data_IF_284060457498
#
_entry.id   IF_284060457498
#
_cell.length_a   1.000
_cell.length_b   1.000
_cell.length_c   1.000
_cell.angle_alpha   90.00
_cell.angle_beta   90.00
_cell.angle_gamma   90.00
#
_symmetry.space_group_name_H-M   'P 1'
#
loop_
_entity.id
_entity.type
_entity.pdbx_description
1 polymer ?
#
# COMPACT_ATOMS: atom_id res chain seq x y z
N UNK A 1 8.86 -39.91 -8.24
CA UNK A 1 9.99 -39.66 -7.28
C UNK A 1 10.06 -38.42 -7.14
N UNK A 2 9.17 -37.79 -5.83
CA UNK A 2 9.40 -36.31 -5.72
C UNK A 2 9.14 -36.76 -3.61
N UNK A 3 10.24 -37.50 -3.42
CA UNK A 3 10.11 -37.79 -1.87
C UNK A 3 11.81 -37.45 -0.92
N UNK A 4 11.52 -36.20 -1.10
CA UNK A 4 12.59 -35.82 -0.27
C UNK A 4 12.02 -34.77 0.80
N UNK A 5 11.59 -34.70 2.19
CA UNK A 5 11.16 -33.59 2.83
C UNK A 5 12.23 -32.12 2.39
N UNK A 6 11.63 -30.78 2.31
CA UNK A 6 12.28 -29.73 2.48
C UNK A 6 13.53 -29.35 3.89
N UNK A 7 14.49 -29.47 3.46
CA UNK A 7 15.18 -29.44 4.91
C UNK A 7 14.41 -28.42 5.84
N UNK A 8 14.46 -29.33 7.44
CA UNK A 8 14.00 -28.90 8.16
C UNK A 8 14.32 -27.42 8.99
N UNK A 9 15.23 -27.05 8.26
CA UNK A 9 15.98 -26.01 8.81
C UNK A 9 15.44 -24.57 7.23
N UNK A 10 14.97 -25.37 6.32
CA UNK A 10 14.46 -24.37 5.62
C UNK A 10 12.95 -23.97 6.32
N UNK A 11 12.30 -24.99 6.40
CA UNK A 11 10.82 -24.85 7.34
C UNK A 11 10.83 -23.86 8.31
N UNK A 12 11.64 -24.18 9.47
CA UNK A 12 12.18 -23.08 10.43
C UNK A 12 12.47 -21.86 10.36
N UNK A 13 13.04 -21.36 8.95
CA UNK A 13 13.38 -19.94 8.31
C UNK A 13 12.21 -19.47 7.92
N UNK A 14 11.35 -20.74 7.03
CA UNK A 14 10.14 -19.89 6.93
C UNK A 14 8.96 -19.65 7.79
N UNK A 15 9.02 -20.18 8.76
CA UNK A 15 8.61 -19.51 10.67
C UNK A 15 9.22 -18.23 10.96
N UNK A 16 10.14 -17.95 10.36
CA UNK A 16 10.80 -16.59 11.05
C UNK A 16 10.65 -15.56 9.76
N UNK A 17 9.62 -14.64 10.19
CA UNK A 17 8.91 -13.85 9.31
C UNK A 17 9.34 -12.14 9.82
N UNK A 18 9.72 -11.54 8.99
CA UNK A 18 10.37 -10.29 8.98
C UNK A 18 8.78 -8.93 8.60
N UNK A 19 8.58 -8.23 9.28
CA UNK A 19 7.25 -7.28 8.99
C UNK A 19 7.57 -6.58 8.20
N UNK A 20 8.38 -5.62 7.91
CA UNK A 20 8.58 -5.19 6.47
C UNK A 20 8.44 -6.38 5.08
N UNK A 21 9.13 -7.79 5.43
CA UNK A 21 8.77 -8.68 4.40
C UNK A 21 7.84 -8.75 4.05
N UNK A 22 6.97 -8.97 5.24
CA UNK A 22 5.20 -9.38 5.02
C UNK A 22 4.62 -8.22 4.57
N UNK A 23 4.75 -7.22 4.87
CA UNK A 23 4.08 -5.80 4.02
C UNK A 23 4.68 -6.01 2.88
N UNK A 24 5.98 -5.88 2.27
CA UNK A 24 6.37 -5.89 1.09
C UNK A 24 5.63 -6.93 0.07
N UNK A 25 5.47 -8.26 0.86
CA UNK A 25 4.75 -9.12 -0.18
C UNK A 25 3.56 -9.01 -0.59
N UNK A 26 2.36 -8.40 0.58
CA UNK A 26 1.11 -8.08 0.33
C UNK A 26 1.38 -7.01 -0.47
N UNK A 27 2.32 -6.06 -0.96
CA UNK A 27 1.91 -5.02 -1.84
C UNK A 27 1.80 -6.01 -3.24
N UNK A 28 2.29 -6.90 -3.37
CA UNK A 28 2.51 -7.36 -5.02
C UNK A 28 3.36 -8.88 -4.69
N UNK A 29 2.45 -9.72 -4.24
CA UNK A 29 2.66 -11.12 -4.18
C UNK A 29 3.49 -12.01 -5.24
N UNK A 30 2.84 -11.87 -6.30
CA UNK A 30 3.42 -12.40 -7.69
C UNK A 30 5.24 -11.62 -7.87
N UNK A 31 5.30 -10.48 -7.38
CA UNK A 31 6.52 -9.80 -8.08
C UNK A 31 7.54 -10.16 -6.91
N UNK A 32 6.81 -10.60 -5.71
CA UNK A 32 7.57 -10.84 -4.08
C UNK A 32 8.38 -12.81 -4.92
N UNK A 33 7.32 -13.30 -5.04
CA UNK A 33 7.59 -14.24 -5.83
C UNK A 33 8.45 -14.38 -6.82
N UNK A 34 8.37 -13.79 -7.61
CA UNK A 34 9.78 -13.69 -8.97
C UNK A 34 10.86 -13.44 -8.45
N UNK A 35 10.92 -12.52 -7.64
CA UNK A 35 12.23 -11.34 -7.17
C UNK A 35 12.76 -12.56 -5.83
N UNK A 36 11.98 -12.81 -4.86
CA UNK A 36 12.77 -13.37 -3.71
C UNK A 36 12.81 -15.34 -3.76
N UNK A 37 11.71 -15.75 -4.22
CA UNK A 37 11.59 -17.16 -4.44
C UNK A 37 12.78 -17.50 -5.57
N UNK A 38 12.37 -17.38 -7.02
CA UNK A 38 12.43 -17.43 -8.25
C UNK A 38 13.97 -16.60 -8.55
N UNK A 39 14.56 -15.49 -7.25
CA UNK A 39 15.81 -14.81 -7.73
C UNK A 39 15.81 -13.91 -9.53
N UNK A 40 14.57 -13.82 -10.12
CA UNK A 40 14.56 -13.18 -11.00
C UNK A 40 14.48 -11.58 -10.55
N UNK A 41 15.48 -11.08 -11.93
CA UNK A 41 15.05 -9.51 -11.91
C UNK A 41 13.93 -9.32 -12.97
N UNK A 42 12.44 -8.65 -12.05
CA UNK A 42 11.68 -8.31 -13.35
C UNK A 42 11.95 -6.48 -13.30
N UNK A 43 12.81 -6.64 -14.48
CA UNK A 43 12.59 -4.98 -14.91
C UNK A 43 11.27 -4.10 -14.34
N UNK A 44 10.56 -3.07 -13.82
CA UNK A 44 9.92 -2.54 -13.33
C UNK A 44 9.62 -1.04 -14.72
N UNK A 45 10.16 -1.12 -15.30
CA UNK A 45 10.88 0.00 -16.52
C UNK A 45 10.52 0.01 -17.60
N UNK A 46 9.21 -0.38 -17.74
CA UNK A 46 9.03 0.14 -19.76
C UNK A 46 8.81 1.93 -19.46
N UNK A 47 9.91 2.42 -18.76
CA UNK A 47 10.14 3.72 -19.10
C UNK A 47 10.43 3.56 -20.13
N UNK A 48 9.87 4.03 -21.48
CA UNK A 48 10.90 4.39 -22.42
C UNK A 48 11.05 5.88 -22.03
N UNK A 49 12.32 6.28 -22.59
CA UNK A 49 12.56 7.44 -22.70
C UNK A 49 12.09 8.65 -23.76
N UNK A 50 11.22 9.26 -22.77
CA UNK A 50 10.89 10.67 -23.81
C UNK A 50 11.70 11.36 -24.45
N UNK A 51 12.06 11.47 -25.69
CA UNK A 51 12.96 11.53 -26.52
C UNK A 51 12.50 13.29 -26.53
N UNK A 52 12.03 13.43 -25.59
CA UNK A 52 11.31 15.24 -25.96
C UNK A 52 11.39 15.85 -24.36
N UNK A 53 11.80 16.52 -24.04
CA UNK A 53 11.60 17.21 -22.87
C UNK A 53 10.50 17.94 -22.11
N UNK A 54 9.76 17.26 -20.78
CA UNK A 54 8.21 17.45 -21.16
C UNK A 54 8.10 18.82 -20.25
N UNK A 55 6.85 18.97 -22.04
CA UNK A 55 6.50 20.60 -21.37
C UNK A 55 5.50 20.35 -20.04
N UNK A 56 5.10 19.75 -19.48
CA UNK A 56 4.37 18.84 -18.48
C UNK A 56 4.69 17.90 -18.24
N UNK A 57 4.98 18.09 -16.10
CA UNK A 57 5.36 17.62 -15.12
C UNK A 57 4.37 16.36 -15.53
N UNK A 58 5.39 15.04 -15.34
CA UNK A 58 4.32 13.69 -15.67
C UNK A 58 3.37 13.29 -14.51
N UNK A 59 2.83 12.44 -14.00
CA UNK A 59 2.07 12.40 -13.01
C UNK A 59 2.71 11.59 -12.14
N UNK A 60 3.86 10.74 -11.98
CA UNK A 60 4.78 10.43 -11.00
C UNK A 60 5.36 12.03 -10.12
N UNK A 61 5.34 13.09 -11.10
CA UNK A 61 6.56 13.71 -10.86
C UNK A 61 5.53 15.00 -10.16
N UNK A 62 4.08 14.97 -10.29
CA UNK A 62 3.10 15.85 -9.62
C UNK A 62 2.97 15.11 -8.28
N UNK A 63 3.20 13.73 -7.94
CA UNK A 63 3.00 13.49 -6.99
C UNK A 63 3.51 13.32 -6.10
N UNK A 64 5.47 13.41 -6.30
CA UNK A 64 6.56 13.63 -5.73
C UNK A 64 6.27 14.95 -4.82
N UNK A 65 5.97 16.42 -5.99
CA UNK A 65 6.24 17.78 -5.50
C UNK A 65 5.10 17.61 -4.25
N UNK A 66 3.83 17.09 -4.69
CA UNK A 66 2.74 17.14 -3.51
C UNK A 66 2.70 16.67 -2.38
N UNK A 67 3.68 15.32 -2.51
CA UNK A 67 4.06 14.38 -1.15
C UNK A 67 4.90 15.56 -0.36
N UNK A 68 5.99 16.20 -1.44
CA UNK A 68 6.90 16.88 -0.62
C UNK A 68 5.92 18.27 -0.08
N UNK A 69 5.60 19.38 -0.67
CA UNK A 69 4.41 19.89 -0.42
C UNK A 69 3.67 19.79 1.03
N UNK A 70 2.66 18.46 1.38
CA UNK A 70 2.17 18.33 2.48
C UNK A 70 3.53 17.92 3.40
N UNK A 71 5.02 17.30 3.04
CA UNK A 71 5.48 17.09 4.56
C UNK A 71 6.04 18.09 4.80
N UNK A 72 6.46 19.75 4.21
CA UNK A 72 6.72 20.47 4.22
C UNK A 72 5.88 21.42 5.02
N UNK A 73 4.51 21.37 4.86
CA UNK A 73 3.38 21.88 5.37
C UNK A 73 3.10 21.53 6.87
N UNK A 74 3.44 20.16 7.34
CA UNK A 74 3.47 19.50 8.02
C UNK A 74 4.89 19.41 9.36
N UNK A 75 6.09 19.88 8.63
CA UNK A 75 7.19 20.37 9.69
C UNK A 75 6.79 21.74 9.77
N UNK A 76 6.21 22.52 9.43
CA UNK A 76 5.89 23.91 9.71
C UNK A 76 6.84 24.43 9.30
N UNK A 77 7.04 24.44 7.97
CA UNK A 77 7.87 24.95 6.69
C UNK A 77 7.48 26.33 6.10
N UNK A 78 8.47 27.48 6.46
CA UNK A 78 7.59 28.83 5.88
C UNK A 78 7.46 29.04 4.05
N UNK A 79 6.50 29.20 3.90
CA UNK A 79 6.00 28.94 2.18
C UNK A 79 7.25 29.79 1.63
N UNK A 80 8.13 30.46 1.79
CA UNK A 80 9.04 30.97 0.93
C UNK A 80 10.39 30.06 1.44
N UNK A 81 10.61 29.39 2.11
CA UNK A 81 11.56 27.96 2.14
C UNK A 81 10.88 26.86 1.14
N UNK A 82 9.54 26.53 1.10
CA UNK A 82 9.05 25.60 0.88
C UNK A 82 9.32 25.91 -0.66
N UNK A 83 8.85 26.80 -1.30
CA UNK A 83 8.72 27.27 -3.05
C UNK A 83 9.96 27.54 -3.66
N UNK A 84 11.39 27.92 -2.67
CA UNK A 84 12.88 27.28 -2.70
C UNK A 84 13.32 26.25 -2.58
N UNK A 85 13.03 25.08 -1.98
CA UNK A 85 13.05 24.15 -1.92
C UNK A 85 12.77 23.39 -3.24
N UNK A 86 11.13 23.41 -3.47
CA UNK A 86 10.96 22.88 -4.71
C UNK A 86 11.00 23.67 -6.33
N UNK A 87 11.47 24.94 -6.17
CA UNK A 87 12.26 25.74 -7.28
C UNK A 87 13.56 25.09 -7.91
N UNK A 88 14.36 25.12 -6.50
CA UNK A 88 15.67 24.06 -6.73
C UNK A 88 15.68 22.31 -7.33
N UNK A 89 14.76 22.20 -7.55
CA UNK A 89 14.33 20.53 -7.76
C UNK A 89 14.44 20.94 -9.73
N UNK A 90 14.31 21.64 -10.04
CA UNK A 90 14.17 21.90 -11.54
C UNK A 90 12.51 21.92 -12.21
N UNK A 91 11.93 21.48 -10.93
CA UNK A 91 10.73 20.78 -11.82
C UNK A 91 9.32 21.59 -11.55
N UNK A 92 9.54 22.96 -11.19
CA UNK A 92 8.32 23.67 -11.27
C UNK A 92 8.51 24.80 -12.77
N UNK A 93 6.90 24.74 -13.23
CA UNK A 93 7.71 25.70 -14.39
C UNK A 93 8.10 26.79 -14.42
N UNK A 94 9.34 27.52 -15.18
CA UNK A 94 9.96 28.21 -15.46
C UNK A 94 8.73 29.67 -15.02
N UNK A 95 9.89 30.92 -14.28
CA UNK A 95 9.55 31.55 -14.37
C UNK A 95 9.06 32.60 -15.99
N UNK A 96 7.82 33.37 -15.76
CA UNK A 96 6.76 33.59 -14.19
C UNK A 96 5.79 33.04 -14.53
N UNK A 97 5.78 31.71 -14.40
CA UNK A 97 4.91 30.69 -14.00
C UNK A 97 5.44 29.71 -12.32
N UNK A 98 6.17 29.70 -12.30
CA UNK A 98 6.64 29.28 -10.92
C UNK A 98 6.08 28.85 -9.66
N UNK A 99 5.43 30.52 -9.64
CA UNK A 99 5.03 31.06 -8.69
C UNK A 99 3.18 30.47 -8.20
N UNK A 100 3.09 30.63 -9.22
CA UNK A 100 1.57 30.73 -9.51
C UNK A 100 1.12 28.99 -9.79
N UNK A 101 2.00 28.35 -10.10
CA UNK A 101 2.56 26.46 -9.84
C UNK A 101 2.34 26.34 -9.12
N UNK A 102 3.29 26.75 -7.94
CA UNK A 102 3.86 26.82 -6.43
C UNK A 102 2.48 26.82 -5.48
N UNK A 103 1.81 28.56 -5.77
CA UNK A 103 0.51 28.84 -5.03
C UNK A 103 -0.57 27.43 -5.68
N UNK A 104 -0.93 27.08 -6.42
CA UNK A 104 -1.81 25.78 -6.97
C UNK A 104 -1.57 24.45 -5.90
N UNK A 105 -0.43 24.02 -6.01
CA UNK A 105 0.58 23.12 -5.29
C UNK A 105 0.33 23.20 -3.60
N UNK A 106 0.43 24.18 -3.35
CA UNK A 106 0.73 24.86 -1.84
C UNK A 106 -1.03 24.57 -1.25
N UNK A 107 -1.83 24.96 -1.96
CA UNK A 107 -3.22 24.74 -1.53
C UNK A 107 -3.95 23.51 -1.42
N UNK A 108 -3.26 22.78 -2.75
CA UNK A 108 -4.00 21.17 -2.94
C UNK A 108 -3.36 20.53 -1.53
N UNK A 109 -1.85 21.05 -1.26
CA UNK A 109 -1.42 20.58 0.24
C UNK A 109 -1.76 20.73 1.79
N UNK A 110 -2.06 22.10 0.93
CA UNK A 110 -2.94 22.30 2.43
C UNK A 110 -4.53 21.64 2.62
N UNK A 111 -5.08 21.28 1.54
CA UNK A 111 -6.04 20.37 2.19
C UNK A 111 -5.67 19.46 2.62
N UNK A 112 -4.40 18.44 2.23
CA UNK A 112 -4.60 17.45 2.75
C UNK A 112 -3.59 17.63 4.25
N UNK A 113 -3.24 18.45 4.35
CA UNK A 113 -1.84 18.55 5.93
C UNK A 113 -2.76 19.11 6.87
N UNK A 114 -4.05 19.67 6.61
CA UNK A 114 -5.23 20.33 7.45
C UNK A 114 -5.42 19.35 8.94
N UNK A 115 -5.75 18.25 8.25
CA UNK A 115 -6.79 17.20 9.31
C UNK A 115 -5.69 16.59 9.42
N UNK A 116 -4.39 16.03 8.77
CA UNK A 116 -3.60 15.56 9.86
C UNK A 116 -2.73 16.49 10.39
N UNK A 117 -3.16 17.37 11.19
CA UNK A 117 -1.98 18.05 11.67
C UNK A 117 -2.77 17.42 13.28
N UNK A 118 -3.50 17.49 12.86
CA UNK A 118 -4.22 16.55 15.05
C UNK A 118 -3.83 15.01 15.11
N UNK A 119 -3.41 14.60 14.41
CA UNK A 119 -3.91 13.21 14.04
C UNK A 119 -2.17 12.88 13.84
N UNK A 120 -1.42 13.72 13.33
CA UNK A 120 0.12 13.49 13.78
C UNK A 120 0.69 14.24 15.16
N UNK A 121 0.10 14.24 15.79
CA UNK A 121 0.13 14.99 17.86
C UNK A 121 0.52 13.76 18.35
N UNK A 122 1.71 13.92 19.15
CA UNK A 122 2.13 12.86 20.13
C UNK A 122 2.84 11.90 19.49
N UNK A 123 4.00 12.14 18.51
CA UNK A 123 4.63 10.91 17.71
C UNK A 123 5.56 9.85 18.79
N UNK A 124 5.32 8.81 18.69
CA UNK A 124 5.54 7.69 19.37
C UNK A 124 6.70 7.08 18.72
N UNK A 125 7.89 6.86 19.49
CA UNK A 125 8.74 5.75 19.32
C UNK A 125 8.37 4.48 18.17
N UNK A 126 8.95 4.27 17.13
CA UNK A 126 9.23 2.55 16.53
C UNK A 126 8.50 2.08 17.89
N UNK A 127 7.61 0.75 17.52
CA UNK A 127 7.19 0.14 18.73
C UNK A 127 7.83 -1.16 18.13
N UNK A 128 8.84 -2.21 18.85
CA UNK A 128 9.26 -3.40 18.67
C UNK A 128 8.27 -4.62 18.72
N UNK A 129 8.48 -5.06 17.69
CA UNK A 129 7.17 -6.19 17.47
C UNK A 129 8.29 -7.41 17.55
N UNK A 130 7.71 -8.28 18.39
CA UNK A 130 7.83 -9.34 18.69
C UNK A 130 6.72 -10.61 19.14
N UNK A 131 6.02 -11.36 18.30
CA UNK A 131 4.72 -12.06 18.44
C UNK A 131 4.93 -13.46 17.93
N UNK A 132 4.51 -13.96 18.72
CA UNK A 132 4.39 -15.81 18.61
C UNK A 132 3.15 -15.97 18.35
N UNK A 133 2.79 -16.44 16.96
CA UNK A 133 1.79 -16.92 16.24
C UNK A 133 1.22 -18.11 16.03
N UNK A 134 1.05 -19.30 16.55
CA UNK A 134 1.11 -20.58 16.61
C UNK A 134 2.68 -20.87 15.76
N UNK A 135 2.29 -21.71 15.10
CA UNK A 135 4.09 -21.82 13.93
C UNK A 135 4.93 -20.38 13.95
N UNK A 136 4.51 -19.50 13.45
CA UNK A 136 4.85 -18.01 12.76
C UNK A 136 5.67 -17.44 14.41
N UNK A 137 6.78 -16.75 14.05
CA UNK A 137 6.93 -15.91 14.72
C UNK A 137 7.31 -14.33 13.95
N UNK A 138 6.81 -13.54 14.79
CA UNK A 138 7.16 -12.41 13.54
C UNK A 138 7.40 -11.33 13.98
N UNK A 139 8.70 -10.35 13.25
CA UNK A 139 9.79 -9.65 14.01
C UNK A 139 9.82 -8.12 13.32
N UNK A 140 10.31 -7.49 13.93
CA UNK A 140 10.23 -5.80 13.45
C UNK A 140 10.02 -4.86 14.00
N UNK A 141 9.47 -3.58 13.65
CA UNK A 141 9.17 -2.81 14.41
C UNK A 141 8.13 -1.89 13.26
N UNK A 142 7.05 -1.32 14.04
CA UNK A 142 6.28 -0.61 13.64
C UNK A 142 6.32 0.88 14.37
N UNK A 143 5.65 1.42 13.05
CA UNK A 143 5.90 2.71 12.64
C UNK A 143 4.94 3.82 12.52
N UNK A 144 5.01 4.76 12.52
CA UNK A 144 3.76 6.39 12.28
C UNK A 144 2.69 5.94 13.62
N UNK A 145 3.33 5.71 14.98
CA UNK A 145 2.32 5.56 15.66
C UNK A 145 2.06 6.94 16.75
N UNK A 146 1.45 7.40 17.07
CA UNK A 146 0.88 8.73 17.32
C UNK A 146 0.16 8.88 18.61
N UNK A 147 -0.54 9.78 19.10
CA UNK A 147 -1.48 9.66 20.30
C UNK A 147 -2.82 9.27 19.95
N UNK A 148 -3.42 9.56 18.64
CA UNK A 148 -4.54 8.95 18.11
C UNK A 148 -4.31 7.65 17.39
N UNK A 149 -3.43 6.68 17.31
CA UNK A 149 -3.17 4.97 17.23
C UNK A 149 -1.83 5.40 15.92
N UNK A 150 -2.19 4.67 15.21
CA UNK A 150 -1.58 4.42 13.89
C UNK A 150 -2.08 5.75 13.03
N UNK A 151 -1.08 6.46 11.95
CA UNK A 151 -1.49 7.46 11.14
C UNK A 151 -0.58 7.26 10.03
N UNK A 152 -1.04 6.83 8.73
CA UNK A 152 -0.70 6.63 7.32
C UNK A 152 -1.80 7.53 6.12
N UNK A 153 -0.72 7.96 5.40
CA UNK A 153 -1.24 9.26 4.65
C UNK A 153 -0.19 9.49 3.05
N UNK A 154 -0.73 9.55 2.03
CA UNK A 154 -0.33 9.69 1.01
C UNK A 154 -0.86 11.23 0.05
N UNK A 155 -0.40 12.10 -0.38
CA UNK A 155 -0.30 12.90 -1.62
C UNK A 155 -1.59 12.59 -2.97
N UNK A 156 -1.87 11.48 -3.13
CA UNK A 156 -2.34 10.39 -4.11
C UNK A 156 -3.37 9.62 -3.87
N UNK A 157 -4.04 9.46 -4.74
CA UNK A 157 -5.48 8.41 -4.56
C UNK A 157 -5.17 7.07 -3.82
N UNK A 158 -5.99 6.59 -3.14
CA UNK A 158 -6.24 5.56 -2.25
C UNK A 158 -5.59 4.01 -3.27
N UNK A 159 -4.56 3.78 -2.89
CA UNK A 159 -4.28 2.12 -3.64
C UNK A 159 -4.76 0.71 -2.54
N UNK A 160 -5.00 0.17 -3.38
CA UNK A 160 -4.97 -0.95 -2.76
C UNK A 160 -4.66 -1.50 -1.47
N UNK A 161 -2.85 -1.57 -2.30
CA UNK A 161 -1.90 -2.21 -1.53
C UNK A 161 -1.94 -1.54 -0.34
N UNK A 162 -2.07 -0.21 -0.29
CA UNK A 162 -2.44 0.65 1.02
C UNK A 162 -3.23 0.28 1.99
N UNK A 163 -4.35 -0.12 1.65
CA UNK A 163 -5.25 -0.88 2.54
C UNK A 163 -4.94 -2.18 3.10
N UNK A 164 -4.35 -3.06 2.13
CA UNK A 164 -3.61 -4.40 3.04
C UNK A 164 -2.62 -4.21 3.80
N UNK A 165 -1.82 -3.49 3.42
CA UNK A 165 -0.33 -2.80 4.89
C UNK A 165 -1.02 -1.64 5.74
N UNK A 166 -2.15 -0.91 5.70
CA UNK A 166 -3.19 -0.18 6.86
C UNK A 166 -3.77 -1.73 7.77
N UNK A 167 -4.34 -2.28 7.32
CA UNK A 167 -5.05 -4.00 7.33
C UNK A 167 -3.27 -4.39 8.71
N UNK A 168 -2.93 -5.36 7.65
CA UNK A 168 -1.67 -5.79 8.80
C UNK A 168 -1.29 -4.74 9.59
N UNK A 169 -0.36 -3.79 9.68
CA UNK A 169 -0.25 -2.66 10.80
C UNK A 169 -1.16 -2.64 11.28
N UNK A 170 -2.67 -2.26 11.22
CA UNK A 170 -3.16 -2.51 12.60
C UNK A 170 -4.01 -3.76 13.21
N UNK A 171 -3.40 -4.76 12.34
CA UNK A 171 -3.68 -5.99 13.49
C UNK A 171 -2.52 -6.72 14.46
N UNK A 172 -1.31 -5.89 13.76
CA UNK A 172 0.21 -5.91 14.59
C UNK A 172 0.20 -5.00 15.54
N UNK A 173 -0.42 -3.78 15.44
CA UNK A 173 -1.19 -2.34 16.41
C UNK A 173 -1.85 -3.38 17.65
N UNK A 174 -2.79 -4.28 17.40
CA UNK A 174 -3.38 -4.52 18.04
C UNK A 174 -2.96 -5.51 19.20
N UNK A 175 -1.44 -6.59 18.37
CA UNK A 175 -0.97 -7.38 19.30
C UNK A 175 0.22 -6.94 19.73
N UNK A 176 0.62 -5.92 19.51
CA UNK A 176 2.49 -5.02 20.17
C UNK A 176 2.21 -4.32 20.81
N UNK A 177 0.92 -3.52 20.81
CA UNK A 177 0.84 -1.80 21.41
C UNK A 177 0.78 -1.93 22.64
N UNK A 178 1.43 -1.43 23.62
CA UNK A 178 1.08 -1.09 24.86
C UNK A 178 -0.48 -0.70 25.10
N UNK A 179 -1.12 -0.41 26.23
CA UNK A 179 -2.41 -0.08 26.68
C UNK A 179 -2.88 1.19 26.21
N UNK A 180 -1.86 2.22 26.21
CA UNK A 180 -2.23 3.65 26.78
C UNK A 180 -2.09 3.74 25.05
N UNK A 181 -1.71 3.09 23.54
CA UNK A 181 -1.85 3.38 22.83
C UNK A 181 -3.11 2.93 22.12
N UNK A 182 -3.80 4.11 20.76
CA UNK A 182 -5.22 3.79 20.82
C UNK A 182 -5.43 3.04 19.71
N UNK A 183 -6.11 1.91 20.03
CA UNK A 183 -6.12 0.53 19.00
C UNK A 183 -6.97 1.18 17.75
N UNK A 184 -6.89 2.16 17.08
CA UNK A 184 -7.48 2.80 15.83
C UNK A 184 -6.56 2.95 14.63
N UNK A 185 -6.65 2.94 13.32
CA UNK A 185 -5.43 3.03 12.61
C UNK A 185 -6.57 3.78 11.20
N UNK A 186 -5.67 5.20 11.21
CA UNK A 186 -6.45 6.57 10.42
C UNK A 186 -5.20 6.39 9.15
N UNK A 187 -5.58 6.12 8.02
CA UNK A 187 -5.38 6.51 6.35
C UNK A 187 -5.85 7.57 5.57
N UNK A 188 -5.54 8.54 5.18
CA UNK A 188 -5.71 9.73 4.55
C UNK A 188 -4.59 9.80 2.95
N UNK A 189 -6.04 9.71 2.01
CA UNK A 189 -5.55 9.74 0.35
C UNK A 189 -6.42 11.15 0.06
N UNK A 190 -6.34 10.95 -1.26
CA UNK A 190 -6.62 12.13 -1.84
C UNK A 190 -8.06 11.63 -3.04
N UNK A 191 -9.02 12.21 -3.15
CA UNK A 191 -10.47 11.88 -4.00
C UNK A 191 -9.88 12.19 -5.27
N UNK A 192 -10.98 12.18 -5.95
CA UNK A 192 -10.29 12.42 -7.79
C UNK A 192 -10.65 14.12 -7.68
N UNK A 193 -11.62 14.62 -7.09
CA UNK A 193 -11.40 15.58 -7.26
C UNK A 193 -10.50 16.81 -5.68
N UNK A 194 -9.59 16.26 -5.26
CA UNK A 194 -8.55 16.40 -4.89
C UNK A 194 -9.05 16.64 -3.23
N UNK A 195 -10.17 16.53 -2.49
CA UNK A 195 -10.65 15.98 -1.37
C UNK A 195 -9.93 15.10 -0.50
N UNK A 196 -10.00 15.45 0.96
CA UNK A 196 -9.34 14.47 1.64
C UNK A 196 -10.22 12.93 1.84
N UNK A 197 -9.74 11.84 1.26
CA UNK A 197 -10.44 10.61 0.95
C UNK A 197 -10.26 10.04 2.70
N UNK A 198 -11.05 9.50 3.91
CA UNK A 198 -10.70 8.82 5.53
C UNK A 198 -10.74 7.18 4.69
N UNK A 199 -9.83 6.45 5.49
CA UNK A 199 -10.08 5.10 5.40
C UNK A 199 -9.85 4.92 7.42
N UNK A 200 -10.83 4.51 7.84
CA UNK A 200 -10.64 4.42 9.51
C UNK A 200 -10.75 3.29 9.78
N UNK A 201 -9.89 2.53 10.29
CA UNK A 201 -9.81 0.96 11.13
C UNK A 201 -10.05 0.87 12.55
N UNK A 202 -10.81 0.78 13.01
CA UNK A 202 -11.71 0.45 14.80
C UNK A 202 -10.95 -0.63 15.19
N UNK A 203 -11.70 -0.33 16.85
CA UNK A 203 -11.09 -1.68 17.37
C UNK A 203 -11.29 -3.41 16.91
N UNK A 204 -10.30 -4.35 16.86
CA UNK A 204 -10.90 -5.50 16.37
C UNK A 204 -10.48 -6.34 17.78
N UNK A 205 -11.45 -7.54 17.92
CA UNK A 205 -11.87 -8.42 19.14
C UNK A 205 -11.27 -9.66 19.21
N UNK A 206 -10.82 -9.97 18.17
CA UNK A 206 -9.60 -11.36 17.87
C UNK A 206 -8.97 -10.88 16.64
N UNK A 207 -7.26 -10.34 17.37
CA UNK A 207 -6.85 -10.01 15.51
C UNK A 207 -5.45 -10.81 15.44
N UNK A 208 -5.54 -11.82 16.24
CA UNK A 208 -4.40 -12.84 16.31
C UNK A 208 -5.00 -14.08 14.88
N UNK A 209 -5.43 -14.83 15.17
CA UNK A 209 -6.26 -15.58 13.69
C UNK A 209 -6.39 -14.69 12.71
N UNK A 210 -6.74 -13.38 12.47
CA UNK A 210 -6.78 -12.71 11.15
C UNK A 210 -5.50 -12.35 10.59
N UNK A 211 -4.47 -12.43 11.71
CA UNK A 211 -2.91 -11.87 11.33
C UNK A 211 -2.38 -13.36 11.21
N UNK A 212 -2.74 -14.44 11.59
CA UNK A 212 -2.50 -15.92 11.25
C UNK A 212 -2.62 -16.06 9.76
N UNK A 213 -4.17 -15.79 9.43
CA UNK A 213 -4.67 -16.28 8.34
C UNK A 213 -3.43 -15.48 7.07
N UNK A 214 -2.96 -14.02 6.94
CA UNK A 214 -2.19 -12.94 6.60
C UNK A 214 -0.63 -13.86 6.57
N UNK A 215 0.15 -14.85 7.65
CA UNK A 215 1.19 -15.53 7.81
C UNK A 215 0.76 -16.69 7.14
N UNK A 216 -0.21 -17.37 6.52
CA UNK A 216 -0.30 -18.62 6.20
C UNK A 216 -0.75 -18.74 4.54
N UNK A 217 -1.50 -17.35 3.80
CA UNK A 217 -1.12 -17.02 2.86
C UNK A 217 0.21 -16.38 2.42
N UNK A 218 0.72 -15.96 3.03
CA UNK A 218 2.04 -15.60 3.04
C UNK A 218 3.00 -17.14 2.75
N UNK A 219 3.27 -17.97 3.51
CA UNK A 219 3.84 -18.91 3.35
C UNK A 219 3.47 -19.76 1.70
N UNK A 220 2.16 -19.85 1.99
CA UNK A 220 1.45 -19.91 0.48
C UNK A 220 1.63 -19.27 -0.53
N UNK A 221 2.68 -17.88 -0.98
CA UNK A 221 3.15 -16.98 -1.82
C UNK A 221 4.37 -17.50 -1.51
N UNK A 222 5.35 -18.00 -0.87
CA UNK A 222 6.55 -18.64 -0.80
C UNK A 222 6.55 -19.72 -2.12
N UNK A 223 5.70 -20.84 -1.98
CA UNK A 223 5.74 -21.91 -2.92
C UNK A 223 4.82 -21.63 -4.11
N UNK A 224 3.65 -20.92 -4.28
CA UNK A 224 3.57 -20.16 -5.82
C UNK A 224 2.93 -19.05 -5.65
N UNK A 225 2.77 -18.41 -7.15
CA UNK A 225 2.52 -17.14 -7.23
C UNK A 225 0.94 -17.17 -7.33
N UNK A 226 0.76 -16.58 -5.70
CA UNK A 226 -0.34 -15.92 -5.48
C UNK A 226 -1.39 -15.01 -5.93
N UNK A 227 -2.24 -15.92 -6.40
CA UNK A 227 -3.15 -14.88 -7.35
C UNK A 227 -4.32 -13.84 -6.79
N UNK A 228 -3.25 -13.00 -6.03
CA UNK A 228 -3.44 -11.53 -5.50
C UNK A 228 -3.53 -10.25 -6.31
N UNK A 229 -4.43 -10.07 -6.86
CA UNK A 229 -4.10 -8.72 -7.87
C UNK A 229 -4.79 -7.45 -7.14
N UNK A 230 -4.12 -6.27 -6.13
CA UNK A 230 -4.87 -5.92 -5.06
C UNK A 230 -5.70 -4.86 -5.49
N UNK A 231 -5.64 -4.10 -7.04
CA UNK A 231 -6.49 -3.93 -7.28
C UNK A 231 -7.80 -4.07 -7.96
N UNK A 232 -7.88 -5.27 -8.45
CA UNK A 232 -8.77 -6.12 -8.74
C UNK A 232 -9.78 -6.63 -7.74
N UNK A 233 -8.39 -7.05 -6.97
CA UNK A 233 -9.05 -7.66 -5.60
C UNK A 233 -9.94 -6.82 -4.90
N UNK A 234 -10.04 -5.13 -4.26
CA UNK A 234 -10.47 -4.65 -3.79
C UNK A 234 -11.86 -4.11 -4.73
N UNK A 235 -11.52 -4.22 -6.16
CA UNK A 235 -13.02 -3.38 -6.35
C UNK A 235 -13.95 -4.85 -6.79
N UNK A 236 -13.45 -5.81 -6.90
CA UNK A 236 -13.98 -7.27 -6.31
C UNK A 236 -15.00 -6.62 -5.24
N UNK A 237 -14.32 -7.05 -4.03
CA UNK A 237 -14.60 -6.67 -2.67
C UNK A 237 -15.89 -5.09 -2.95
N UNK A 238 -15.63 -3.65 -3.13
CA UNK A 238 -16.16 -2.62 -2.74
C UNK A 238 -17.71 -3.37 -3.81
N UNK A 239 -18.13 -4.19 -4.82
CA UNK A 239 -18.90 -3.92 -5.45
C UNK A 239 -20.08 -5.03 -5.13
N UNK A 240 -21.41 -4.81 -5.30
CA UNK A 240 -22.50 -5.61 -5.45
C UNK A 240 -22.32 -6.96 -5.60
N UNK A 241 -22.51 -8.09 -4.83
CA UNK A 241 -22.63 -9.75 -5.18
C UNK A 241 -22.85 -9.85 -6.46
N UNK A 242 -23.93 -9.39 -7.32
CA UNK A 242 -24.22 -9.62 -8.60
C UNK A 242 -22.92 -8.84 -9.65
N UNK A 243 -22.62 -8.24 -9.18
CA UNK A 243 -21.63 -6.75 -9.98
C UNK A 243 -20.24 -7.55 -9.59
N UNK A 244 -19.43 -8.42 -8.67
CA UNK A 244 -18.17 -8.60 -8.37
C UNK A 244 -17.27 -8.68 -9.69
N UNK A 245 -17.43 -9.85 -10.06
CA UNK A 245 -16.55 -10.09 -10.75
C UNK A 245 -16.73 -9.54 -12.61
N UNK A 246 -17.92 -8.84 -12.57
CA UNK A 246 -17.49 -7.62 -13.60
C UNK A 246 -16.89 -6.63 -13.33
N UNK A 247 -16.91 -6.25 -12.26
CA UNK A 247 -15.86 -5.46 -11.64
C UNK A 247 -14.32 -5.33 -11.51
N UNK A 248 -14.40 -7.12 -10.91
CA UNK A 248 -13.02 -7.29 -10.87
C UNK A 248 -12.24 -7.47 -12.26
N UNK A 249 -12.85 -8.02 -13.73
CA UNK A 249 -12.51 -8.14 -14.66
C UNK A 249 -12.17 -6.63 -15.38
N UNK A 250 -12.99 -5.74 -15.12
CA UNK A 250 -12.96 -4.21 -15.63
C UNK A 250 -11.71 -3.70 -14.65
N UNK A 251 -11.10 -3.81 -13.36
CA UNK A 251 -10.24 -3.57 -13.03
C UNK A 251 -8.83 -4.40 -13.61
N UNK A 252 -8.94 -5.40 -13.95
CA UNK A 252 -8.28 -6.63 -14.39
C UNK A 252 -7.86 -6.11 -15.89
N UNK A 253 -8.40 -6.11 -16.61
CA UNK A 253 -8.45 -6.41 -18.44
C UNK A 253 -7.78 -4.54 -18.50
N UNK A 254 -6.63 -4.26 -19.39
CA UNK A 254 -6.37 -2.80 -20.24
C UNK A 254 -7.38 -3.07 -21.14
N UNK A 255 -7.82 -1.29 -20.96
CA UNK A 255 -8.45 -0.74 -22.22
C UNK A 255 -8.11 -0.18 -22.96
N UNK A 256 -8.44 0.46 -23.87
CA UNK A 256 -7.86 1.79 -24.54
C UNK A 256 -7.63 3.00 -24.25
N UNK A 257 -8.51 3.18 -22.71
CA UNK A 257 -9.08 4.23 -21.86
C UNK A 257 -7.97 4.19 -20.67
N UNK A 258 -7.96 3.11 -20.23
CA UNK A 258 -7.24 2.72 -18.76
C UNK A 258 -6.16 1.45 -18.92
N UNK A 259 -5.05 1.47 -18.49
CA UNK A 259 -4.29 0.34 -17.88
C UNK A 259 -5.13 -0.69 -16.46
N UNK A 260 -5.23 -1.63 -17.30
CA UNK A 260 -5.50 -3.17 -16.12
C UNK A 260 -4.45 -3.53 -14.99
N UNK A 261 -4.62 -4.21 -14.59
CA UNK A 261 -3.44 -5.29 -13.78
C UNK A 261 -2.59 -6.08 -14.52
N UNK A 262 -3.47 -6.97 -15.73
CA UNK A 262 -3.17 -7.42 -16.40
C UNK A 262 -2.24 -6.62 -17.37
N UNK A 263 -1.63 -5.39 -17.29
CA UNK A 263 -0.58 -5.06 -17.88
C UNK A 263 0.92 -4.58 -16.85
N UNK A 264 1.06 -5.59 -15.63
CA UNK A 264 1.61 -5.51 -14.88
C UNK A 264 2.56 -6.88 -15.09
N UNK A 265 3.97 -6.53 -15.72
CA UNK A 265 4.81 -7.83 -16.22
C UNK A 265 5.10 -8.68 -15.35
N UNK A 266 4.90 -8.85 -13.94
CA UNK A 266 5.19 -9.51 -12.98
C UNK A 266 4.08 -10.76 -12.99
N UNK A 267 2.32 -10.08 -13.65
CA UNK A 267 1.40 -10.92 -13.84
C UNK A 267 1.08 -11.59 -15.07
N UNK A 268 1.82 -11.14 -16.13
CA UNK A 268 1.79 -11.50 -17.53
C UNK A 268 2.66 -13.10 -17.86
N UNK A 269 3.55 -12.69 -16.26
CA UNK A 269 4.46 -14.11 -16.69
C UNK A 269 4.04 -15.18 -16.03
N UNK A 270 2.85 -15.11 -15.52
CA UNK A 270 1.83 -16.44 -14.71
C UNK A 270 0.94 -16.50 -15.08
N UNK A 271 -0.03 -15.57 -16.10
CA UNK A 271 -1.43 -15.55 -15.60
C UNK A 271 -1.79 -15.40 -17.12
N UNK A 272 -1.01 -14.78 -18.47
CA UNK A 272 -0.75 -14.80 -19.61
C UNK A 272 -2.04 -15.86 -20.34
N UNK A 273 -1.65 -16.73 -20.17
CA UNK A 273 -2.50 -17.85 -21.06
C UNK A 273 -3.38 -18.81 -20.43
N UNK A 274 -4.06 -18.14 -18.93
CA UNK A 274 -5.26 -18.43 -18.62
C UNK A 274 -6.21 -17.54 -18.06
N UNK A 275 -7.10 -17.70 -17.54
CA UNK A 275 -8.36 -16.67 -16.68
C UNK A 275 -7.72 -16.77 -15.29
N UNK A 276 -7.11 -15.65 -14.78
CA UNK A 276 -6.64 -15.06 -13.73
C UNK A 276 -7.67 -15.04 -12.38
N UNK A 277 -8.99 -15.17 -12.76
CA UNK A 277 -9.83 -14.26 -12.43
C UNK A 277 -11.17 -15.47 -11.89
N UNK A 278 -10.44 -16.61 -11.13
CA UNK A 278 -10.88 -17.91 -11.06
C UNK A 278 -11.38 -18.20 -8.97
N UNK A 279 -11.48 -19.37 -8.92
CA UNK A 279 -11.92 -19.67 -7.61
C UNK A 279 -10.38 -19.03 -6.42
N UNK A 280 -9.03 -19.73 -6.99
CA UNK A 280 -8.66 -19.12 -6.14
C UNK A 280 -7.84 -17.46 -6.12
N UNK A 281 -8.50 -16.61 -7.28
CA UNK A 281 -8.32 -15.35 -7.09
C UNK A 281 -9.77 -15.19 -6.08
N UNK A 282 -10.58 -15.60 -5.81
CA UNK A 282 -11.75 -15.43 -4.88
C UNK A 282 -11.13 -15.29 -3.29
N UNK A 283 -10.80 -16.72 -3.40
CA UNK A 283 -10.23 -16.89 -2.14
C UNK A 283 -9.41 -15.89 -1.43
N UNK A 284 -8.56 -15.15 -2.27
CA UNK A 284 -7.57 -14.41 -1.72
C UNK A 284 -8.26 -12.84 -1.85
N UNK A 285 -8.99 -12.77 -2.89
CA UNK A 285 -10.00 -11.16 -2.37
C UNK A 285 -10.65 -11.23 -1.45
N UNK A 286 -11.37 -12.03 -0.95
CA UNK A 286 -11.88 -12.01 0.08
C UNK A 286 -11.45 -11.15 1.18
N UNK A 287 -9.76 -11.29 1.62
CA UNK A 287 -9.38 -10.29 2.47
C UNK A 287 -9.49 -8.85 2.41
N UNK A 288 -10.16 -8.43 1.68
CA UNK A 288 -10.59 -7.15 1.12
C UNK A 288 -11.94 -6.89 1.66
N UNK A 289 -13.06 -8.18 1.77
CA UNK A 289 -14.29 -7.86 2.49
C UNK A 289 -13.81 -8.19 4.22
N UNK A 290 -12.73 -8.52 4.62
CA UNK A 290 -12.46 -8.37 6.05
C UNK A 290 -12.07 -7.19 6.53
N UNK A 291 -11.45 -6.35 5.60
CA UNK A 291 -10.74 -4.80 6.18
C UNK A 291 -11.94 -4.09 5.75
N UNK A 292 -12.88 -4.23 4.40
CA UNK A 292 -14.06 -3.66 4.62
C UNK A 292 -14.78 -3.33 5.68
N UNK A 293 -15.11 -4.45 6.71
CA UNK A 293 -16.03 -4.77 7.81
C UNK A 293 -15.79 -3.96 8.53
N UNK A 294 -14.27 -3.82 9.13
CA UNK A 294 -13.55 -3.16 9.79
C UNK A 294 -13.61 -1.96 9.85
N UNK A 295 -13.44 -1.68 8.67
CA UNK A 295 -13.80 0.22 8.67
C UNK A 295 -14.92 0.92 9.33
N UNK A 296 -14.45 1.72 10.00
CA UNK A 296 -15.72 2.36 10.68
C UNK A 296 -16.84 2.99 9.95
N UNK A 297 -17.49 3.71 10.00
CA UNK A 297 -18.78 4.33 9.46
C UNK A 297 -18.32 5.54 9.32
#
# INVERSE_FOLDING_TARGET
FWSVPLDPSAEEEQKQVELAQLVRFWRHPVHFFLTRVLGLRVDRDGAMLAESEPFTLDGLEQFQLRQQAVDDLLRGRPSEEQFAALAATGRLPQAPFDRLAFAGLAEEAALLAEPLHDLLTGPREPLAVALDLGPYHLTGQLTGCFAAGRVAWRSGRRKAADLVELWLLHLVLHLAAPAEVERRSTYLACARDGSPEWFVLGPVADPAPLLRDLLDRYRLGLTLPLPFFPKTALAWAEAAPGKAMSKARAAWTSSEWSRGEDADPAYAWFFADRDPLDEPFIEQAALFRTILAHRES
#
